data_IF_798011369331
#
_entry.id   IF_798011369331
#
_cell.length_a   1.000
_cell.length_b   1.000
_cell.length_c   1.000
_cell.angle_alpha   90.00
_cell.angle_beta   90.00
_cell.angle_gamma   90.00
#
_symmetry.space_group_name_H-M   'P 1'
#
loop_
_entity.id
_entity.type
_entity.pdbx_description
1 polymer ?
#
# COMPACT_ATOMS: atom_id res chain seq x y z
N UNK A 1 -7.11 14.40 10.74
CA UNK A 1 -7.92 14.83 10.04
C UNK A 1 -9.52 15.28 10.16
N UNK A 2 -9.89 16.56 10.55
CA UNK A 2 -11.26 16.62 11.23
C UNK A 2 -11.95 16.60 9.88
N UNK A 3 -12.01 15.84 8.67
CA UNK A 3 -12.71 16.06 7.59
C UNK A 3 -12.62 14.87 6.61
N UNK A 4 -12.61 13.67 7.87
CA UNK A 4 -12.32 12.37 7.00
C UNK A 4 -13.62 12.13 6.46
N UNK A 5 -14.30 12.47 7.42
CA UNK A 5 -15.64 12.05 6.73
C UNK A 5 -15.82 12.59 5.04
N UNK A 6 -15.46 13.76 4.30
CA UNK A 6 -15.89 13.95 3.26
C UNK A 6 -14.44 14.02 2.45
N UNK A 7 -13.22 13.47 2.66
CA UNK A 7 -11.69 13.37 2.26
C UNK A 7 -11.87 12.16 2.42
N UNK A 8 -10.91 11.09 1.35
CA UNK A 8 -9.88 10.45 0.84
C UNK A 8 -8.96 10.35 1.82
N UNK A 9 -7.51 9.29 2.25
CA UNK A 9 -6.52 9.87 3.16
C UNK A 9 -5.34 10.67 2.48
N UNK A 10 -5.73 10.92 1.29
CA UNK A 10 -4.80 11.75 0.56
C UNK A 10 -4.48 12.99 1.87
N UNK A 11 -5.73 13.50 1.99
CA UNK A 11 -5.76 14.67 3.03
C UNK A 11 -5.32 14.39 4.04
N UNK A 12 -5.36 13.31 4.88
CA UNK A 12 -4.89 13.03 5.78
C UNK A 12 -3.10 12.62 5.73
N UNK A 13 -2.37 12.04 4.83
CA UNK A 13 -1.24 12.65 4.24
C UNK A 13 -0.38 14.04 3.91
N UNK A 14 -1.76 14.59 3.61
CA UNK A 14 -1.14 16.28 3.47
C UNK A 14 -0.93 17.11 4.76
N UNK A 15 -2.07 16.50 5.53
CA UNK A 15 -1.52 17.52 6.89
C UNK A 15 -0.69 16.85 7.86
N UNK A 16 -0.45 15.58 7.67
CA UNK A 16 1.29 14.85 8.06
C UNK A 16 2.04 15.31 7.81
N UNK A 17 2.20 15.15 6.70
CA UNK A 17 3.49 16.12 5.24
C UNK A 17 4.62 16.95 6.11
N UNK A 18 3.99 17.72 6.94
CA UNK A 18 5.53 19.01 7.02
C UNK A 18 5.66 18.36 8.20
N UNK A 19 5.63 17.21 8.98
CA UNK A 19 6.16 16.26 9.88
C UNK A 19 7.08 15.30 9.59
N UNK A 20 6.69 14.88 8.10
CA UNK A 20 7.11 13.25 7.90
C UNK A 20 8.69 14.00 7.03
N UNK A 21 9.84 13.92 7.54
CA UNK A 21 10.68 14.30 7.13
C UNK A 21 12.31 12.91 6.99
N UNK A 22 11.93 12.18 6.85
CA UNK A 22 12.49 10.45 7.07
C UNK A 22 12.38 9.25 6.02
N UNK A 23 13.05 8.47 6.09
CA UNK A 23 12.26 7.24 5.45
C UNK A 23 11.32 6.91 6.14
N UNK A 24 10.26 6.32 5.59
CA UNK A 24 9.26 5.59 6.07
C UNK A 24 8.47 4.58 5.64
N UNK A 25 7.56 3.41 6.81
CA UNK A 25 6.97 2.60 6.44
C UNK A 25 5.68 3.28 6.20
N UNK A 26 5.20 3.44 5.54
CA UNK A 26 3.31 3.65 5.02
C UNK A 26 2.66 2.67 4.87
N UNK A 27 1.53 2.21 5.62
CA UNK A 27 0.11 1.41 5.61
C UNK A 27 -0.63 1.66 5.87
N UNK A 28 -2.11 0.86 5.09
CA UNK A 28 -3.10 1.74 5.52
C UNK A 28 -3.62 1.08 7.22
N UNK A 29 -4.64 1.48 8.31
CA UNK A 29 -4.94 1.02 8.67
C UNK A 29 -5.64 -0.02 9.42
N UNK A 30 -6.15 -0.57 8.35
CA UNK A 30 -6.77 -1.84 8.39
C UNK A 30 -6.40 -2.74 7.76
N UNK A 31 -4.70 -3.34 7.66
CA UNK A 31 -4.45 -4.01 7.08
C UNK A 31 -3.69 -5.29 8.37
N UNK A 32 -3.67 -6.85 8.50
CA UNK A 32 -3.92 -7.10 9.39
C UNK A 32 -2.45 -8.49 8.56
N UNK A 33 -1.33 -8.72 9.00
CA UNK A 33 -0.35 -9.28 8.53
C UNK A 33 0.93 -10.09 9.38
N UNK A 34 1.80 -10.61 8.83
CA UNK A 34 2.79 -11.57 9.31
C UNK A 34 3.69 -10.64 9.62
N UNK A 35 4.17 -11.13 11.39
CA UNK A 35 5.36 -10.16 11.64
C UNK A 35 7.31 -10.38 10.84
N UNK A 36 7.17 -11.72 10.30
CA UNK A 36 8.08 -11.46 9.04
C UNK A 36 8.01 -10.99 7.94
N UNK A 37 6.87 -10.18 7.68
CA UNK A 37 6.77 -9.30 6.67
C UNK A 37 7.32 -8.07 6.76
N UNK A 38 7.27 -7.92 7.67
CA UNK A 38 7.56 -6.22 8.95
C UNK A 38 9.51 -6.18 8.87
N UNK A 39 9.42 -7.44 8.95
CA UNK A 39 11.71 -7.68 9.06
C UNK A 39 11.47 -8.00 7.84
N UNK A 40 11.17 -8.24 6.92
CA UNK A 40 11.42 -8.49 5.85
C UNK A 40 11.48 -7.29 4.62
N UNK A 41 10.80 -6.19 4.93
CA UNK A 41 10.32 -4.79 3.86
C UNK A 41 11.46 -3.90 4.57
N UNK A 42 11.44 -3.72 6.04
CA UNK A 42 12.21 -3.15 7.22
C UNK A 42 13.92 -3.24 6.51
N UNK A 43 14.53 -4.32 5.60
CA UNK A 43 15.41 -4.96 5.72
C UNK A 43 16.20 -3.68 5.09
N UNK A 44 17.24 -3.32 5.30
CA UNK A 44 18.40 -2.24 4.42
C UNK A 44 18.54 -2.08 2.99
N UNK A 45 18.41 -3.54 2.29
CA UNK A 45 18.62 -3.62 0.98
C UNK A 45 17.54 -3.41 0.14
N UNK A 46 15.85 -3.74 1.07
CA UNK A 46 14.93 -3.24 0.16
C UNK A 46 14.96 -1.77 0.51
N UNK A 47 14.36 -0.73 -0.95
CA UNK A 47 14.21 0.10 -0.94
C UNK A 47 13.31 0.66 -1.76
N UNK A 48 12.35 1.72 -1.68
CA UNK A 48 11.22 2.17 -2.30
C UNK A 48 10.71 1.42 -3.25
N UNK A 49 9.33 0.49 -2.38
CA UNK A 49 9.19 -0.90 -2.58
C UNK A 49 7.44 -0.45 -2.53
N UNK A 50 6.14 -1.17 -2.83
CA UNK A 50 4.99 -1.36 -2.66
C UNK A 50 5.23 -3.26 -2.48
N UNK A 51 4.07 -3.61 -1.71
CA UNK A 51 3.60 -4.95 -1.98
C UNK A 51 2.77 -5.81 -2.81
N UNK A 52 3.38 -6.74 -3.50
CA UNK A 52 2.63 -7.45 -4.11
C UNK A 52 2.06 -9.09 -3.98
N UNK A 53 0.84 -9.31 -4.45
CA UNK A 53 1.12 -11.21 -4.55
C UNK A 53 0.73 -11.61 -5.88
N UNK A 54 1.64 -12.35 -6.36
CA UNK A 54 1.34 -13.04 -7.68
C UNK A 54 0.71 -14.15 -7.75
N UNK A 55 0.35 -14.58 -6.75
CA UNK A 55 -0.47 -16.05 -6.73
C UNK A 55 -1.82 -15.96 -6.57
N UNK A 56 -2.28 -14.64 -5.95
CA UNK A 56 -3.78 -14.46 -5.39
C UNK A 56 -4.31 -13.89 -6.75
N UNK A 57 -5.96 -14.43 -7.07
CA UNK A 57 -6.77 -14.00 -7.81
C UNK A 57 -6.88 -12.19 -7.67
N UNK A 58 -6.94 -11.91 -8.52
CA UNK A 58 -7.19 -10.27 -8.86
C UNK A 58 -8.10 -9.59 -8.11
N UNK A 59 -8.23 -9.02 -6.87
CA UNK A 59 -9.71 -8.35 -5.93
C UNK A 59 -10.45 -7.28 -6.87
N UNK A 60 -11.55 -7.29 -6.80
CA UNK A 60 -12.89 -6.88 -7.38
C UNK A 60 -12.86 -5.22 -7.08
N UNK A 61 -12.58 -5.17 -5.68
CA UNK A 61 -12.39 -3.56 -5.11
C UNK A 61 -11.49 -2.88 -4.83
N UNK A 62 -10.18 -4.18 -4.44
CA UNK A 62 -9.10 -3.55 -3.80
C UNK A 62 -7.68 -3.22 -4.88
N UNK A 63 -6.81 -2.76 -3.98
CA UNK A 63 -5.88 -2.06 -5.08
C UNK A 63 -4.99 -3.36 -6.15
N UNK A 64 -4.82 -3.01 -7.26
CA UNK A 64 -3.75 -3.45 -8.01
C UNK A 64 -2.64 -3.28 -8.63
N UNK A 65 -1.54 -3.48 -9.03
CA UNK A 65 -0.20 -2.82 -9.54
C UNK A 65 -0.14 -3.83 -10.96
N UNK A 66 0.26 -2.66 -12.27
CA UNK A 66 0.61 -3.28 -12.64
C UNK A 66 1.89 -3.36 -12.56
N UNK A 67 2.60 -4.14 -13.20
CA UNK A 67 4.17 -4.47 -13.31
C UNK A 67 4.64 -4.33 -14.45
N UNK A 68 6.30 -3.50 -14.45
CA UNK A 68 6.86 -3.17 -16.13
C UNK A 68 7.61 -3.44 -16.07
N UNK A 69 9.05 -4.13 -16.22
CA UNK A 69 10.23 -4.02 -16.40
C UNK A 69 10.49 -3.71 -14.59
N UNK A 70 10.07 -5.03 -14.07
CA UNK A 70 10.45 -5.32 -11.94
C UNK A 70 10.34 -3.78 -11.72
N UNK A 71 8.87 -3.14 -12.04
CA UNK A 71 8.88 -1.62 -11.26
C UNK A 71 7.35 -1.40 -11.26
N UNK A 72 6.65 -0.96 -10.62
CA UNK A 72 5.33 -0.79 -10.73
C UNK A 72 5.25 0.33 -10.88
N UNK A 73 4.46 0.24 -12.11
CA UNK A 73 4.53 1.17 -13.50
C UNK A 73 2.78 2.52 -13.04
N UNK A 74 2.08 1.53 -12.75
CA UNK A 74 0.75 2.17 -11.83
C UNK A 74 0.19 1.23 -11.01
N UNK A 75 -0.74 2.15 -9.77
CA UNK A 75 -1.44 1.41 -8.69
C UNK A 75 -3.16 1.81 -9.10
N UNK A 76 -3.79 1.23 -9.13
CA UNK A 76 -5.61 1.41 -9.31
C UNK A 76 -6.29 0.30 -8.75
N UNK A 77 -7.45 0.49 -8.18
CA UNK A 77 -8.52 -0.53 -8.10
C UNK A 77 -9.15 -0.78 -9.65
N UNK A 78 -8.80 -0.26 -10.59
CA UNK A 78 -9.42 -0.72 -11.86
C UNK A 78 -8.53 -1.42 -13.06
N UNK A 79 -7.25 -1.66 -12.42
CA UNK A 79 -6.55 -2.51 -13.48
C UNK A 79 -6.61 -3.73 -13.39
N UNK A 80 -6.67 -4.15 -14.71
CA UNK A 80 -7.20 -5.57 -15.06
C UNK A 80 -5.49 -6.04 -16.39
N UNK A 81 -5.46 -7.39 -16.74
CA UNK A 81 -4.88 -7.97 -17.82
C UNK A 81 -3.83 -8.51 -17.44
N UNK A 82 -2.95 -8.73 -18.19
CA UNK A 82 -1.37 -9.23 -17.86
C UNK A 82 -0.40 -8.25 -17.62
N UNK A 83 0.51 -8.68 -16.46
CA UNK A 83 1.34 -7.94 -15.52
C UNK A 83 0.25 -7.49 -14.46
N UNK A 84 -0.68 -7.20 -14.36
CA UNK A 84 -1.14 -6.43 -13.35
C UNK A 84 -1.23 -7.88 -11.74
N UNK A 85 -1.21 -7.73 -10.53
CA UNK A 85 -0.98 -8.02 -9.49
C UNK A 85 -1.77 -7.52 -8.31
N UNK A 86 -2.26 -8.48 -7.48
CA UNK A 86 -2.67 -7.64 -6.11
C UNK A 86 -2.09 -6.96 -5.53
N UNK A 87 -2.15 -6.02 -5.04
CA UNK A 87 -1.72 -4.98 -4.43
C UNK A 87 -2.05 -4.50 -2.84
N UNK A 88 -0.95 -4.89 -1.82
CA UNK A 88 -1.22 -4.40 -0.27
C UNK A 88 -0.93 -2.84 -0.27
N UNK A 89 -1.80 -1.60 0.07
CA UNK A 89 -1.16 -0.56 0.35
C UNK A 89 -0.21 -0.23 1.85
N UNK A 90 1.09 -1.05 1.60
CA UNK A 90 2.38 -1.40 2.91
C UNK A 90 3.50 -0.99 1.74
N UNK A 91 3.96 0.26 1.47
CA UNK A 91 5.41 1.01 0.93
C UNK A 91 6.20 1.01 2.10
N UNK A 92 7.61 0.91 1.75
CA UNK A 92 9.10 1.45 1.62
C UNK A 92 9.63 2.67 1.03
N UNK A 93 9.58 3.48 1.33
CA UNK A 93 10.02 4.65 0.77
C UNK A 93 11.14 5.38 1.29
N UNK A 94 11.84 5.45 0.94
CA UNK A 94 13.23 6.57 1.15
C UNK A 94 12.46 8.02 1.28
N UNK A 95 13.47 9.12 2.20
CA UNK A 95 13.03 10.10 2.20
C UNK A 95 12.68 10.95 1.51
N UNK A 96 13.91 10.93 -0.05
CA UNK A 96 13.15 12.16 -1.30
C UNK A 96 12.45 11.33 -1.89
N UNK A 97 12.30 10.07 -1.78
CA UNK A 97 10.87 9.85 -2.76
C UNK A 97 9.72 9.52 -2.28
N UNK A 98 9.82 9.95 -1.06
CA UNK A 98 8.64 10.13 -0.06
C UNK A 98 8.18 11.33 -0.24
N UNK A 99 9.06 12.28 0.03
CA UNK A 99 8.82 13.79 -0.30
C UNK A 99 8.09 14.09 -1.33
N UNK A 100 8.54 13.61 -2.84
CA UNK A 100 8.15 13.73 -4.12
C UNK A 100 6.57 13.96 -3.86
N UNK A 101 6.34 12.27 -3.88
CA UNK A 101 5.07 12.09 -3.21
C UNK A 101 4.33 12.82 -2.67
N UNK A 102 4.51 13.62 -1.43
CA UNK A 102 4.28 14.56 -0.42
C UNK A 102 3.47 16.17 -1.25
N UNK A 103 4.67 16.53 -2.31
CA UNK A 103 4.43 17.08 -3.39
C UNK A 103 3.42 17.50 -4.20
N UNK A 104 3.60 16.17 -4.47
CA UNK A 104 1.93 15.94 -5.82
C UNK A 104 0.66 15.98 -4.74
N UNK A 105 1.30 15.60 -3.62
CA UNK A 105 -0.25 15.26 -2.50
C UNK A 105 -0.71 17.14 -2.58
N UNK A 106 0.44 17.61 -2.11
CA UNK A 106 0.10 19.06 -2.16
C UNK A 106 -0.47 19.48 -3.14
N UNK A 107 -0.16 19.36 -4.28
CA UNK A 107 -0.81 19.67 -5.80
C UNK A 107 -2.22 19.41 -5.69
N UNK A 108 -2.64 18.16 -5.95
CA UNK A 108 -4.07 17.64 -5.57
C UNK A 108 -4.68 18.28 -4.66
N UNK A 109 -4.21 18.61 -3.57
CA UNK A 109 -5.20 19.10 -2.53
C UNK A 109 -5.69 20.38 -2.96
N UNK A 110 -4.31 21.14 -3.50
CA UNK A 110 -4.61 22.86 -3.07
C UNK A 110 -5.41 23.02 -4.97
N UNK A 111 -5.86 21.90 -5.09
CA UNK A 111 -6.74 21.83 -6.83
C UNK A 111 -8.09 21.25 -6.24
N UNK A 112 -8.05 21.02 -4.54
CA UNK A 112 -9.48 20.83 -4.25
C UNK A 112 -9.79 18.72 -4.42
N UNK A 113 -8.68 18.20 -5.33
CA UNK A 113 -8.80 16.67 -5.08
C UNK A 113 -8.70 15.96 -3.83
N UNK A 114 -9.51 16.26 -2.91
CA UNK A 114 -9.47 16.10 -1.48
C UNK A 114 -9.98 14.67 -1.33
N UNK A 115 -10.90 13.58 -2.73
CA UNK A 115 -11.29 12.60 -2.28
C UNK A 115 -10.86 11.62 -2.88
N UNK A 116 -9.92 11.71 -3.95
CA UNK A 116 -9.17 10.65 -4.72
C UNK A 116 -8.47 9.86 -3.87
N UNK A 117 -7.72 8.99 -4.62
CA UNK A 117 -6.59 8.06 -3.38
C UNK A 117 -5.25 8.56 -3.72
N UNK A 118 -4.70 8.77 -2.73
CA UNK A 118 -3.30 8.99 -2.68
C UNK A 118 -2.44 8.92 -3.76
N UNK A 119 -2.45 7.41 -4.20
CA UNK A 119 -2.18 6.65 -5.12
C UNK A 119 -2.61 7.59 -6.57
N UNK A 120 -3.75 7.90 -6.94
CA UNK A 120 -3.60 9.05 -7.91
C UNK A 120 -2.67 9.96 -8.19
N UNK A 121 -2.17 10.50 -7.20
CA UNK A 121 -1.03 11.70 -7.00
C UNK A 121 0.44 10.75 -7.40
N UNK A 122 0.60 9.57 -6.22
CA UNK A 122 1.98 8.64 -6.67
C UNK A 122 1.80 8.11 -8.49
N UNK A 123 0.81 7.89 -8.92
CA UNK A 123 1.63 7.23 -10.18
C UNK A 123 1.39 8.29 -11.57
N UNK A 124 1.46 9.53 -11.14
CA UNK A 124 2.17 10.96 -11.67
C UNK A 124 3.63 10.57 -11.81
N UNK A 125 4.63 10.20 -10.80
CA UNK A 125 5.86 10.27 -10.44
C UNK A 125 6.57 8.81 -10.51
N UNK A 126 6.05 7.74 -10.83
CA UNK A 126 6.38 6.55 -10.37
C UNK A 126 7.70 6.49 -10.98
N UNK A 127 7.83 6.71 -12.34
CA UNK A 127 8.91 6.99 -12.95
C UNK A 127 10.07 7.16 -12.31
N UNK A 128 10.00 8.69 -11.54
CA UNK A 128 11.21 9.84 -10.76
C UNK A 128 11.28 8.72 -9.54
N UNK A 129 10.03 8.15 -8.89
CA UNK A 129 10.65 7.31 -7.71
C UNK A 129 11.03 5.85 -7.54
N UNK A 130 10.98 5.69 -8.97
CA UNK A 130 11.25 4.18 -9.07
C UNK A 130 10.63 2.62 -8.52
N UNK A 131 9.31 3.30 -8.21
CA UNK A 131 8.72 1.89 -7.11
C UNK A 131 8.60 1.07 -7.96
N UNK A 132 9.93 0.06 -6.53
CA UNK A 132 9.70 -1.44 -7.36
C UNK A 132 8.45 -1.97 -6.08
N UNK A 133 8.94 -3.83 -6.28
CA UNK A 133 8.28 -4.39 -5.37
C UNK A 133 8.43 -5.45 -4.57
N UNK A 134 7.60 -5.78 -3.37
CA UNK A 134 7.96 -6.97 -2.61
C UNK A 134 7.12 -7.90 -2.90
N UNK A 135 7.28 -9.09 -3.24
CA UNK A 135 6.40 -10.10 -3.51
C UNK A 135 6.40 -10.55 -1.86
N UNK A 136 4.64 -10.77 -1.48
CA UNK A 136 4.44 -11.63 -0.91
C UNK A 136 3.98 -12.38 -0.33
N UNK A 137 4.10 -13.54 -1.35
CA UNK A 137 2.75 -14.58 -1.34
C UNK A 137 2.78 -15.69 -0.42
N UNK A 138 4.32 -15.55 0.14
CA UNK A 138 4.52 -16.67 1.25
C UNK A 138 4.25 -16.04 2.23
N UNK A 139 3.51 -15.00 2.44
CA UNK A 139 3.61 -14.47 3.90
C UNK A 139 1.68 -13.83 3.83
N UNK A 140 0.88 -14.11 5.46
CA UNK A 140 -0.32 -13.60 5.30
C UNK A 140 -0.39 -12.04 5.60
N UNK A 141 -0.86 -10.99 4.82
CA UNK A 141 -1.36 -9.76 4.41
C UNK A 141 -3.07 -10.04 4.39
N UNK A 142 -3.72 -9.26 4.72
CA UNK A 142 -5.23 -8.82 4.07
C UNK A 142 -5.94 -7.66 4.57
N UNK A 143 -7.03 -6.75 4.32
CA UNK A 143 -7.39 -5.80 4.62
C UNK A 143 -8.59 -6.32 5.00
N UNK A 144 -9.14 -5.39 6.56
CA UNK A 144 -10.34 -6.00 7.04
C UNK A 144 -11.46 -4.86 6.60
N UNK A 145 -11.86 -4.46 5.46
CA UNK A 145 -13.56 -3.54 5.22
C UNK A 145 -14.26 -3.74 6.01
N UNK A 146 -14.91 -4.99 6.47
CA UNK A 146 -16.19 -5.24 6.74
C UNK A 146 -15.84 -6.33 7.66
N UNK A 147 -17.03 -6.73 8.27
CA UNK A 147 -17.53 -7.33 9.17
C UNK A 147 -17.21 -8.64 8.96
N UNK A 148 -17.14 -9.06 7.23
CA UNK A 148 -17.07 -10.33 7.00
C UNK A 148 -15.43 -10.41 7.03
N UNK A 149 -15.07 -9.91 6.43
CA UNK A 149 -13.33 -9.96 6.46
C UNK A 149 -12.54 -9.99 8.01
N UNK A 150 -13.01 -9.12 8.91
CA UNK A 150 -12.62 -9.56 10.08
C UNK A 150 -12.87 -11.00 10.43
N UNK A 151 -14.04 -11.76 10.50
CA UNK A 151 -14.37 -13.53 10.79
C UNK A 151 -13.35 -13.87 9.74
N UNK A 152 -13.46 -14.01 8.49
CA UNK A 152 -12.13 -14.70 7.82
C UNK A 152 -10.62 -14.20 8.22
N UNK A 153 -10.56 -13.21 8.61
CA UNK A 153 -9.05 -13.00 9.19
C UNK A 153 -9.16 -13.69 10.44
N UNK A 154 -10.01 -13.78 11.57
CA UNK A 154 -10.10 -14.43 12.93
C UNK A 154 -9.68 -15.90 12.51
N UNK A 155 -10.27 -16.47 11.61
CA UNK A 155 -10.48 -18.11 11.23
C UNK A 155 -8.93 -18.14 10.66
N UNK A 156 -8.68 -17.49 9.67
CA UNK A 156 -7.00 -17.72 8.95
C UNK A 156 -6.07 -17.94 10.60
N UNK A 157 -5.94 -16.91 11.00
CA UNK A 157 -5.29 -16.68 11.92
C UNK A 157 -5.01 -17.88 13.24
N UNK A 158 -6.65 -18.11 13.22
CA UNK A 158 -6.39 -19.36 14.60
C UNK A 158 -6.28 -20.70 14.13
N UNK A 159 -5.87 -20.78 12.56
CA UNK A 159 -5.48 -22.23 11.90
C UNK A 159 -3.69 -21.86 12.09
N UNK A 160 -3.18 -20.66 11.90
CA UNK A 160 -1.87 -20.48 12.13
C UNK A 160 -1.57 -21.06 13.35
N UNK A 161 -1.94 -20.48 14.52
CA UNK A 161 -1.80 -20.86 16.13
C UNK A 161 -1.75 -22.22 16.15
N UNK A 162 -3.09 -23.08 15.39
CA UNK A 162 -3.18 -24.50 15.78
C UNK A 162 -1.80 -25.34 15.01
N UNK A 163 -1.73 -24.85 13.72
CA UNK A 163 -0.52 -25.46 13.24
C UNK A 163 0.98 -25.31 13.68
N UNK A 164 1.21 -24.43 14.15
CA UNK A 164 2.51 -24.07 14.96
C UNK A 164 2.28 -24.59 16.72
N UNK A 165 1.57 -25.39 16.82
CA UNK A 165 0.90 -26.48 18.50
C UNK A 165 1.46 -27.63 17.73
N UNK A 166 1.16 -28.10 16.80
CA UNK A 166 1.62 -29.08 16.29
C UNK A 166 2.78 -30.26 15.66
#
# INVERSE_FOLDING_TARGET
NERYKETNYIYSMYLAGPRLNDDILLLHGDLVFDEALIEKISSPEVKNVGLIDKTLPLPEKDFKALVVDDRIARISVNLRGDGVFAFMPLYKLERDKFALWLKEIDIFVKQGNVSVYAEEALNLILQDVHLGYLDYSCHYCKEIDTPQDLLEVDKDIRRYDEDETS
#
